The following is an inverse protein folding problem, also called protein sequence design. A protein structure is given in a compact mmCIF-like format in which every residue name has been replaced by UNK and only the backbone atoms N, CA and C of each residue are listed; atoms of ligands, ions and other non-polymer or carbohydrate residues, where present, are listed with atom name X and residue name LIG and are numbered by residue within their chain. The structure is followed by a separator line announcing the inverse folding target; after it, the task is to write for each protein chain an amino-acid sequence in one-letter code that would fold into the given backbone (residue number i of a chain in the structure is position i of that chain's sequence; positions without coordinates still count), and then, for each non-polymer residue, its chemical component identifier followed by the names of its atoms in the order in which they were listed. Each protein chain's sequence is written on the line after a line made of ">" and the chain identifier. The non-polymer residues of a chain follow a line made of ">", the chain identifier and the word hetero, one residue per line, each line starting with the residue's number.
data_IF_388187950747
#
_entry.id   IF_388187950747
#
_cell.length_a   1.000
_cell.length_b   1.000
_cell.length_c   1.000
_cell.angle_alpha   90.00
_cell.angle_beta   90.00
_cell.angle_gamma   90.00
#
_symmetry.space_group_name_H-M   'P 1'
#
loop_
_entity.id
_entity.type
_entity.pdbx_description
1 polymer ?
#
# COMPACT_ATOMS: atom_id res chain seq x y z
N UNK A 1 3.37 -22.20 -3.11
CA UNK A 1 2.61 -22.59 -2.55
C UNK A 1 1.13 -21.94 -3.15
N UNK A 2 0.07 -22.56 -2.52
CA UNK A 2 -1.08 -21.41 -3.03
C UNK A 2 -1.41 -20.45 -3.72
N UNK A 3 -0.85 -19.49 -2.27
CA UNK A 3 -0.83 -17.99 -2.51
C UNK A 3 0.50 -17.12 -2.84
N UNK A 4 1.21 -17.97 -3.74
CA UNK A 4 2.45 -17.25 -4.16
C UNK A 4 2.27 -16.27 -5.15
N UNK A 5 1.04 -16.00 -6.06
CA UNK A 5 0.45 -15.36 -6.75
C UNK A 5 0.34 -14.17 -6.26
N UNK A 6 -0.59 -14.25 -4.99
CA UNK A 6 -0.67 -12.47 -4.44
C UNK A 6 0.15 -12.23 -4.13
N UNK A 7 1.91 -12.75 -3.49
CA UNK A 7 3.09 -12.58 -3.46
C UNK A 7 3.38 -11.63 -4.70
N UNK A 8 3.75 -12.50 -5.99
CA UNK A 8 3.86 -11.70 -7.24
C UNK A 8 3.20 -10.69 -7.50
N UNK A 9 1.74 -10.74 -7.32
CA UNK A 9 1.56 -9.40 -7.74
C UNK A 9 1.24 -8.32 -6.82
N UNK A 10 1.61 -8.49 -5.94
CA UNK A 10 1.74 -7.51 -4.65
C UNK A 10 3.24 -6.81 -5.05
N UNK A 11 4.20 -7.57 -5.69
CA UNK A 11 5.43 -7.33 -6.54
C UNK A 11 5.39 -6.40 -6.96
N UNK A 12 4.73 -6.43 -8.45
CA UNK A 12 4.55 -5.77 -9.56
C UNK A 12 3.79 -5.08 -9.12
N UNK A 13 2.80 -4.89 -8.47
CA UNK A 13 1.77 -3.55 -8.24
C UNK A 13 2.51 -2.66 -7.02
N UNK A 14 3.51 -2.73 -6.13
CA UNK A 14 4.19 -1.66 -5.46
C UNK A 14 5.13 -1.39 -6.54
N UNK A 15 5.45 -1.92 -7.82
CA UNK A 15 6.68 -1.34 -8.81
C UNK A 15 5.93 -0.20 -9.22
N UNK A 16 4.32 -1.22 -9.79
CA UNK A 16 3.60 0.14 -10.67
C UNK A 16 3.53 1.82 -9.94
N UNK A 17 3.12 1.46 -8.37
CA UNK A 17 2.78 2.43 -8.22
C UNK A 17 3.91 3.63 -7.90
N UNK A 18 5.05 2.94 -7.74
CA UNK A 18 6.18 4.18 -7.51
C UNK A 18 6.90 4.34 -9.02
N UNK A 19 6.31 3.92 -10.03
CA UNK A 19 6.81 3.99 -11.36
C UNK A 19 5.83 5.21 -11.80
N UNK A 20 4.43 5.06 -11.61
CA UNK A 20 3.61 5.86 -11.64
C UNK A 20 3.70 7.55 -11.17
N UNK A 21 3.91 7.45 -10.13
CA UNK A 21 4.71 8.41 -8.76
C UNK A 21 6.25 8.95 -9.38
N UNK A 22 6.79 8.36 -9.95
CA UNK A 22 7.95 9.10 -10.53
C UNK A 22 7.32 9.90 -11.77
N UNK A 23 6.40 9.78 -12.57
CA UNK A 23 6.11 10.42 -13.83
C UNK A 23 5.55 11.83 -13.53
N UNK A 24 5.70 12.24 -12.14
CA UNK A 24 4.96 13.60 -11.54
C UNK A 24 6.32 14.48 -11.17
N UNK A 25 6.49 15.63 -11.37
CA UNK A 25 7.15 16.35 -10.60
C UNK A 25 6.46 17.13 -9.37
N UNK A 26 7.62 17.97 -9.04
CA UNK A 26 7.09 18.12 -7.42
C UNK A 26 6.72 19.63 -7.69
N UNK A 27 6.34 19.91 -8.79
CA UNK A 27 5.12 21.00 -8.90
C UNK A 27 3.67 20.62 -9.30
N UNK A 28 3.73 19.12 -9.49
CA UNK A 28 2.27 18.65 -9.78
C UNK A 28 1.66 18.29 -8.23
N UNK A 29 2.92 18.47 -6.81
CA UNK A 29 1.93 17.33 -6.32
C UNK A 29 0.77 18.04 -5.22
N UNK A 30 0.54 19.45 -5.63
CA UNK A 30 -0.67 20.13 -5.31
C UNK A 30 -2.10 20.15 -6.02
N UNK A 31 -1.68 19.60 -7.49
CA UNK A 31 -2.72 19.20 -8.57
C UNK A 31 -3.44 18.14 -8.50
N UNK A 32 -4.79 18.87 -8.05
CA UNK A 32 -6.19 18.08 -8.10
C UNK A 32 -6.19 17.66 -9.94
N UNK A 33 -7.36 16.87 -10.07
CA UNK A 33 -7.52 16.38 -11.62
C UNK A 33 -8.75 17.42 -11.86
N UNK A 34 -9.92 17.88 -11.00
CA UNK A 34 -10.95 18.85 -10.79
C UNK A 34 -10.45 19.68 -9.15
N UNK A 35 -10.36 20.96 -10.13
CA UNK A 35 -10.05 22.06 -9.36
C UNK A 35 -10.95 22.51 -8.25
N UNK A 36 -12.60 22.02 -8.90
CA UNK A 36 -13.58 22.68 -7.94
C UNK A 36 -14.27 21.49 -7.47
N UNK A 37 -13.56 20.45 -7.31
CA UNK A 37 -14.12 19.02 -6.92
C UNK A 37 -12.86 19.21 -5.87
N UNK A 38 -14.14 19.70 -4.04
CA UNK A 38 -12.44 19.51 -2.57
C UNK A 38 -12.98 18.01 -2.58
N UNK A 39 -13.99 17.20 -3.24
CA UNK A 39 -13.76 16.09 -2.61
C UNK A 39 -12.23 15.01 -3.18
N UNK A 40 -12.20 15.04 -4.68
CA UNK A 40 -10.70 14.35 -5.30
C UNK A 40 -9.62 15.03 -4.67
N UNK A 41 -8.31 14.26 -4.49
CA UNK A 41 -7.30 14.29 -3.68
C UNK A 41 -6.14 15.06 -5.07
N UNK A 42 -5.59 15.50 -4.19
CA UNK A 42 -4.30 16.33 -5.30
C UNK A 42 -3.40 14.63 -5.08
N UNK A 43 -2.54 15.20 -5.76
CA UNK A 43 -0.94 14.31 -6.14
C UNK A 43 -0.62 13.92 -4.55
N UNK A 44 -0.28 14.82 -3.83
CA UNK A 44 0.38 14.67 -2.53
C UNK A 44 -1.17 13.69 -1.46
N UNK A 45 -1.79 14.22 -1.62
CA UNK A 45 -2.88 13.78 -0.98
C UNK A 45 -3.10 12.26 -1.40
N UNK A 46 -3.09 11.81 -2.56
CA UNK A 46 -3.09 10.11 -3.37
C UNK A 46 -1.82 9.89 -2.46
N UNK A 47 -0.69 10.16 -2.59
CA UNK A 47 0.35 9.68 -1.61
C UNK A 47 0.13 9.24 -0.45
N UNK A 48 -0.10 10.10 0.52
CA UNK A 48 -0.39 10.17 1.94
C UNK A 48 -1.21 8.74 1.99
N UNK A 49 -2.43 9.01 1.24
CA UNK A 49 -3.77 8.30 1.47
C UNK A 49 -2.80 6.84 0.97
N UNK A 50 -2.50 6.42 -0.23
CA UNK A 50 -1.58 5.06 -0.73
C UNK A 50 -0.76 4.71 0.49
N UNK A 51 0.21 5.42 1.21
CA UNK A 51 0.76 5.06 2.58
C UNK A 51 0.43 4.71 3.39
N UNK A 52 0.03 5.38 4.34
CA UNK A 52 -1.26 5.79 5.38
C UNK A 52 -2.33 4.20 5.46
N UNK A 53 -2.88 4.09 4.06
CA UNK A 53 -4.14 2.94 4.06
C UNK A 53 -3.25 1.44 4.21
N UNK A 54 -2.33 1.73 3.07
CA UNK A 54 -1.55 0.21 2.79
C UNK A 54 -0.70 0.29 4.02
N UNK A 55 -0.18 0.94 4.92
CA UNK A 55 0.69 0.58 6.23
C UNK A 55 -0.76 0.11 7.51
N UNK A 56 -1.94 0.57 7.70
CA UNK A 56 -3.20 0.62 8.59
C UNK A 56 -3.63 -0.99 8.02
N UNK A 57 -3.79 -1.03 6.40
CA UNK A 57 -4.17 -2.81 6.18
C UNK A 57 -3.26 -3.86 6.74
N UNK A 58 -2.03 -3.77 6.76
CA UNK A 58 -1.05 -4.37 7.01
C UNK A 58 -0.73 -4.96 8.71
N UNK A 59 -0.46 -3.79 8.91
CA UNK A 59 -0.62 -3.84 10.77
C UNK A 59 -1.78 -4.33 11.24
N UNK A 60 -3.26 -3.72 11.12
CA UNK A 60 -4.27 -3.91 11.40
C UNK A 60 -4.89 -5.33 10.97
N UNK A 61 -5.30 -5.95 9.89
CA UNK A 61 -5.61 -6.78 9.34
C UNK A 61 -4.58 -7.94 8.88
N UNK A 62 -3.86 -7.64 8.59
CA UNK A 62 -2.62 -8.74 8.42
C UNK A 62 -1.48 -9.33 8.96
N UNK A 63 -2.00 -8.17 10.37
CA UNK A 63 -0.57 -9.09 11.33
C UNK A 63 0.83 -8.74 11.07
N UNK A 64 1.03 -7.66 9.96
CA UNK A 64 2.19 -7.27 9.55
C UNK A 64 3.03 -5.61 10.02
N UNK A 65 3.74 -5.45 10.70
CA UNK A 65 4.55 -4.31 10.96
C UNK A 65 6.09 -4.43 10.43
N UNK A 66 6.15 -2.87 9.87
CA UNK A 66 7.37 -2.40 9.34
C UNK A 66 8.28 -1.95 10.23
N UNK A 67 7.73 -1.67 11.42
CA UNK A 67 8.29 -0.79 12.73
C UNK A 67 8.99 0.82 12.11
N UNK A 68 8.01 1.10 11.47
CA UNK A 68 8.41 2.86 10.38
C UNK A 68 6.97 3.65 10.08
N UNK A 69 7.20 4.70 10.64
CA UNK A 69 6.17 5.76 10.48
C UNK A 69 5.67 5.47 8.98
N UNK A 70 4.58 5.66 8.40
CA UNK A 70 3.97 5.39 6.99
C UNK A 70 4.36 6.02 6.41
N UNK A 71 4.42 7.98 6.91
CA UNK A 71 4.76 8.85 5.87
C UNK A 71 6.13 9.39 6.25
N UNK A 72 6.93 9.92 4.81
CA UNK A 72 8.13 10.51 5.45
C UNK A 72 8.21 12.31 6.04
N UNK A 73 9.17 12.32 6.69
CA UNK A 73 9.18 13.62 7.52
C UNK A 73 9.02 14.14 6.34
N UNK A 74 9.82 14.47 5.19
CA UNK A 74 9.38 15.85 4.31
C UNK A 74 8.22 15.06 3.60
N UNK A 75 6.86 15.51 3.28
CA UNK A 75 5.88 14.71 2.41
C UNK A 75 6.61 15.74 0.87
N UNK A 76 7.77 15.61 0.75
CA UNK A 76 7.99 15.71 -0.54
C UNK A 76 8.10 14.77 -1.43
N UNK A 77 7.82 14.52 -3.35
CA UNK A 77 7.44 13.40 -4.21
C UNK A 77 8.72 12.19 -4.01
N UNK A 78 9.76 12.77 -3.94
CA UNK A 78 11.14 12.10 -3.59
C UNK A 78 11.35 11.39 -2.23
N UNK A 79 10.29 11.96 -1.38
CA UNK A 79 10.68 11.12 0.13
C UNK A 79 9.83 10.62 0.28
N UNK A 80 8.43 10.70 -0.03
CA UNK A 80 7.33 9.64 -0.47
C UNK A 80 7.91 8.10 -1.36
N UNK A 81 8.48 8.32 -2.66
CA UNK A 81 8.44 7.53 -3.47
C UNK A 81 10.05 6.47 -2.86
N UNK A 82 10.65 6.98 -1.78
CA UNK A 82 11.58 6.70 -1.16
C UNK A 82 11.15 5.49 0.12
N UNK A 83 9.82 6.39 1.18
CA UNK A 83 9.23 5.90 1.78
C UNK A 83 8.24 4.38 1.52
N UNK A 84 7.84 4.88 0.48
CA UNK A 84 6.78 3.90 -0.07
C UNK A 84 7.50 2.72 -0.45
N UNK A 85 8.98 2.76 -1.19
CA UNK A 85 9.90 1.54 -1.58
C UNK A 85 10.02 1.10 -0.51
N UNK A 86 10.61 1.47 0.78
CA UNK A 86 11.58 1.06 1.40
C UNK A 86 10.37 0.12 2.43
N UNK A 87 9.33 0.70 2.47
CA UNK A 87 8.20 -0.23 3.34
C UNK A 87 7.52 -1.23 3.05
N UNK A 88 7.05 -1.05 2.11
CA UNK A 88 6.48 -1.95 0.51
C UNK A 88 7.46 -3.34 0.60
N UNK A 89 8.48 -3.01 0.24
CA UNK A 89 9.86 -3.97 -0.05
C UNK A 89 9.57 -5.23 1.93
N UNK A 90 9.66 -4.12 2.55
CA UNK A 90 9.86 -4.93 4.06
C UNK A 90 8.84 -5.56 4.39
N UNK A 91 7.45 -5.17 3.90
CA UNK A 91 6.44 -6.43 4.01
C UNK A 91 6.37 -7.21 2.44
N UNK A 92 7.12 -7.10 1.14
CA UNK A 92 6.93 -8.42 0.58
C UNK A 92 7.86 -9.43 1.45
N UNK A 93 8.76 -9.07 1.71
CA UNK A 93 10.21 -9.88 2.58
C UNK A 93 9.26 -10.66 3.68
N UNK A 94 8.54 -10.05 4.33
CA UNK A 94 7.56 -10.83 5.53
C UNK A 94 6.80 -11.82 4.89
N UNK A 95 5.89 -11.25 3.53
CA UNK A 95 5.34 -12.06 2.56
C UNK A 95 5.56 -13.14 2.59
N UNK A 96 6.42 -13.42 1.70
CA UNK A 96 7.80 -13.96 1.37
C UNK A 96 8.06 -15.65 2.40
N UNK A 97 7.96 -15.18 3.95
CA UNK A 97 7.63 -15.99 4.77
C UNK A 97 6.41 -16.90 5.22
N UNK A 98 4.99 -16.40 4.75
CA UNK A 98 3.86 -16.92 5.03
C UNK A 98 4.32 -18.31 4.21
N UNK A 99 3.33 -19.18 5.16
CA UNK A 99 2.66 -20.35 4.88
C UNK A 99 1.29 -20.38 4.36
N UNK A 100 0.61 -21.68 3.16
CA UNK A 100 -0.50 -21.79 3.17
C UNK A 100 -1.85 -21.03 4.58
N UNK A 101 -0.82 -21.93 5.45
CA UNK A 101 -2.07 -21.75 7.00
C UNK A 101 -2.25 -20.24 7.25
N UNK A 102 -1.03 -19.42 7.22
CA UNK A 102 -1.16 -18.29 7.60
C UNK A 102 -1.74 -17.22 6.69
N UNK A 103 -1.87 -17.60 5.12
CA UNK A 103 -2.98 -17.25 4.19
C UNK A 103 -4.76 -17.85 4.33
N UNK A 104 -4.81 -18.97 5.00
CA UNK A 104 -6.65 -19.39 4.91
C UNK A 104 -6.73 -18.55 6.14
N UNK A 105 -5.44 -18.67 8.05
CA UNK A 105 -6.47 -18.10 8.54
C UNK A 105 -7.21 -16.68 8.04
N UNK A 106 -8.33 -16.93 9.25
CA UNK A 106 -9.46 -15.45 9.23
C UNK A 106 -8.80 -14.07 10.09
N UNK A 107 -8.65 -13.51 9.81
CA UNK A 107 -8.78 -12.12 10.52
C UNK A 107 -9.63 -11.12 10.25
N UNK A 108 -10.15 -9.73 10.92
CA UNK A 108 -11.11 -9.13 10.79
C UNK A 108 -10.86 -8.07 10.29
N UNK A 109 -11.40 -8.26 8.95
CA UNK A 109 -11.44 -6.94 7.99
C UNK A 109 -12.90 -6.20 8.36
N UNK A 110 -12.52 -4.60 9.04
CA UNK A 110 -13.64 -4.20 9.79
C UNK A 110 -14.57 -4.91 10.95
N UNK A 111 -15.88 -4.76 10.26
CA UNK A 111 -17.17 -5.52 11.21
C UNK A 111 -17.25 -6.91 10.30
N UNK A 112 -16.07 -7.82 10.12
CA UNK A 112 -16.18 -8.95 9.00
C UNK A 112 -15.42 -9.48 9.72
N UNK A 113 -15.38 -10.88 9.53
CA UNK A 113 -14.27 -12.23 9.42
C UNK A 113 -13.48 -12.42 8.04
N UNK A 114 -12.72 -12.80 7.58
CA UNK A 114 -12.13 -12.97 5.82
C UNK A 114 -10.80 -13.42 6.08
N UNK A 115 -10.73 -14.40 5.36
CA UNK A 115 -9.23 -15.17 5.31
C UNK A 115 -8.17 -13.87 4.75
N UNK A 116 -7.16 -14.05 5.29
CA UNK A 116 -5.95 -12.94 4.94
C UNK A 116 -5.61 -12.87 3.83
N UNK A 117 -6.10 -13.99 2.69
CA UNK A 117 -5.72 -14.07 1.17
C UNK A 117 -7.00 -13.42 0.78
N UNK A 118 -8.13 -13.85 1.19
CA UNK A 118 -9.11 -12.32 0.84
C UNK A 118 -8.80 -10.87 1.04
N UNK A 119 -8.43 -10.50 2.42
CA UNK A 119 -8.01 -9.08 2.50
C UNK A 119 -6.81 -8.67 1.74
N UNK A 120 -6.14 -9.72 1.71
CA UNK A 120 -4.81 -9.36 0.16
C UNK A 120 -5.46 -9.18 -0.86
N UNK A 121 -6.54 -9.44 -1.28
CA UNK A 121 -6.88 -9.35 -2.51
C UNK A 121 -7.63 -8.19 -2.43
N UNK A 122 -8.23 -7.49 -1.98
CA UNK A 122 -8.61 -6.26 -1.30
C UNK A 122 -7.98 -5.67 -1.49
N UNK A 123 -6.87 -5.27 -0.79
CA UNK A 123 -5.94 -4.50 -0.75
C UNK A 123 -5.27 -4.31 -1.70
N UNK A 124 -4.77 -5.26 -2.56
CA UNK A 124 -4.43 -5.04 -4.45
C UNK A 124 -5.30 -4.51 -4.80
N UNK A 125 -6.59 -4.77 -5.21
CA UNK A 125 -7.93 -4.06 -5.90
C UNK A 125 -7.70 -2.23 -5.34
N UNK A 126 -7.37 -2.21 -4.12
CA UNK A 126 -7.76 -0.86 -3.64
C UNK A 126 -6.32 0.06 -3.74
N UNK A 127 -5.45 -0.74 -4.28
CA UNK A 127 -4.20 0.18 -4.93
C UNK A 127 -4.43 0.40 -6.47
N UNK A 128 -4.79 -0.69 -7.10
CA UNK A 128 -4.64 -1.07 -8.35
C UNK A 128 -5.73 0.24 -9.39
#
# INVERSE_FOLDING_TARGET
>A
MSYDFLIETYDTERLKIVSVWSMFKDEDMTVRPNQRDIRGRSVREQMIHQCVSENLWFINMLDIDVTAPPLPEKEDRLEFINRYTIDSAKRLAILKDKNDSWWEEASTFFDVSRSRAWIMTRRLTHSS
#
